data_IF_608159394265
#
_entry.id   IF_608159394265
#
_cell.length_a   1.000
_cell.length_b   1.000
_cell.length_c   1.000
_cell.angle_alpha   90.00
_cell.angle_beta   90.00
_cell.angle_gamma   90.00
#
_symmetry.space_group_name_H-M   'P 1'
#
loop_
_entity.id
_entity.type
_entity.pdbx_description
1 polymer ?
#
# COMPACT_ATOMS: atom_id res chain seq x y z
N UNK A 1 6.68 -11.04 6.69
CA UNK A 1 5.46 -11.19 6.37
C UNK A 1 4.87 -10.11 7.23
N UNK A 2 4.40 -9.50 6.00
CA UNK A 2 2.91 -8.19 6.59
C UNK A 2 2.17 -8.23 7.62
N UNK A 3 1.15 -9.36 7.06
CA UNK A 3 0.52 -9.32 8.22
C UNK A 3 0.97 -10.23 9.62
N UNK A 4 1.94 -9.95 10.27
CA UNK A 4 2.43 -10.45 11.47
C UNK A 4 2.02 -9.28 12.51
N UNK A 5 2.18 -7.95 11.52
CA UNK A 5 1.74 -6.37 12.44
C UNK A 5 0.80 -5.75 11.89
N UNK A 6 0.15 -5.73 10.35
CA UNK A 6 -0.94 -5.46 9.89
C UNK A 6 -1.87 -6.36 10.38
N UNK A 7 -3.53 -5.45 10.98
CA UNK A 7 -4.38 -6.04 10.65
C UNK A 7 -5.29 -6.41 9.33
N UNK A 8 -5.35 -5.24 9.25
CA UNK A 8 -6.25 -4.92 7.87
C UNK A 8 -5.52 -3.59 7.24
N UNK A 9 -6.01 -3.78 5.41
CA UNK A 9 -5.71 -2.63 4.66
C UNK A 9 -6.73 -2.41 4.09
N UNK A 10 -7.52 -1.19 4.20
CA UNK A 10 -8.63 -0.77 3.58
C UNK A 10 -8.32 0.17 2.52
N UNK A 11 -9.22 -0.06 1.11
CA UNK A 11 -8.82 1.02 0.22
C UNK A 11 -10.15 1.57 0.04
N UNK A 12 -10.34 2.66 0.01
CA UNK A 12 -11.59 3.80 -0.42
C UNK A 12 -11.37 3.98 -1.91
N UNK A 13 -12.15 3.45 -2.56
CA UNK A 13 -12.52 3.53 -3.93
C UNK A 13 -13.44 4.75 -4.39
N UNK A 14 -13.56 5.44 -5.30
CA UNK A 14 -14.47 5.95 -6.05
C UNK A 14 -15.86 5.77 -5.17
N UNK A 15 -16.91 6.32 -5.14
CA UNK A 15 -18.11 6.37 -4.81
C UNK A 15 -19.48 6.03 -5.90
N UNK A 16 -18.69 5.71 -6.99
CA UNK A 16 -19.67 4.94 -8.14
C UNK A 16 -18.73 3.66 -8.20
N UNK A 17 -18.24 2.88 -7.55
CA UNK A 17 -18.15 2.08 -7.15
C UNK A 17 -19.17 1.13 -6.65
N UNK A 18 -19.91 0.16 -6.60
CA UNK A 18 -20.46 -0.78 -5.46
C UNK A 18 -19.50 -0.69 -4.03
N UNK A 19 -19.97 -1.01 -2.98
CA UNK A 19 -19.09 -0.85 -1.61
C UNK A 19 -18.03 -0.48 -1.89
N UNK A 20 -17.69 0.34 -1.91
CA UNK A 20 -16.38 1.61 -3.05
C UNK A 20 -14.94 1.50 -1.40
N UNK A 21 -15.87 0.72 -0.33
CA UNK A 21 -14.79 0.82 1.03
C UNK A 21 -14.42 -0.50 0.93
N UNK A 22 -13.18 -1.41 0.26
CA UNK A 22 -13.08 -2.59 0.71
C UNK A 22 -12.04 -2.37 1.81
N UNK A 23 -11.86 -3.91 2.28
CA UNK A 23 -10.91 -4.45 3.56
C UNK A 23 -10.39 -5.52 2.95
N UNK A 24 -9.07 -5.70 3.00
CA UNK A 24 -8.10 -6.90 3.11
C UNK A 24 -7.22 -6.83 4.29
N UNK A 25 -7.39 -8.41 4.71
CA UNK A 25 -6.86 -8.45 5.76
C UNK A 25 -5.11 -9.61 6.15
N UNK A 26 -5.35 -10.42 4.38
CA UNK A 26 -4.50 -10.95 4.03
C UNK A 26 -3.36 -10.69 3.14
N UNK A 27 -1.91 -11.21 2.47
CA UNK A 27 -1.28 -10.75 1.57
C UNK A 27 -2.22 -11.46 0.60
N UNK A 28 -1.91 -11.32 -0.89
CA UNK A 28 -1.78 -10.13 -1.31
C UNK A 28 -2.99 -9.51 -0.70
N UNK A 29 -2.43 -7.84 -0.88
CA UNK A 29 -3.01 -6.80 -0.66
C UNK A 29 -3.33 -5.71 -1.34
N UNK A 30 -3.86 -6.30 -2.58
CA UNK A 30 -4.32 -5.74 -3.61
C UNK A 30 -5.80 -5.92 -4.66
N UNK A 31 -5.73 -5.19 -4.75
CA UNK A 31 -8.22 -4.99 -5.27
C UNK A 31 -7.87 -4.78 -6.78
N UNK A 32 -8.86 -5.51 -7.46
CA UNK A 32 -8.50 -5.97 -9.25
C UNK A 32 -9.71 -5.67 -9.58
N UNK A 33 -10.18 -4.68 -10.06
CA UNK A 33 -11.29 -4.06 -10.30
C UNK A 33 -11.55 -3.15 -12.06
N UNK A 34 -12.33 -2.94 -12.84
CA UNK A 34 -12.62 -2.54 -14.15
C UNK A 34 -13.13 -0.71 -13.63
N UNK A 35 -12.54 0.10 -14.42
CA UNK A 35 -13.39 1.47 -14.55
C UNK A 35 -12.03 1.89 -16.00
N UNK A 36 -12.98 3.20 -15.94
CA UNK A 36 -12.28 4.26 -17.59
C UNK A 36 -12.08 5.37 -16.81
N UNK A 37 -12.01 5.64 -15.33
CA UNK A 37 -11.54 6.90 -15.09
C UNK A 37 -10.52 6.87 -13.53
N UNK A 38 -9.59 8.19 -14.00
CA UNK A 38 -8.68 8.05 -12.73
C UNK A 38 -9.29 9.02 -11.43
N UNK A 39 -8.90 8.35 -10.26
CA UNK A 39 -9.35 8.85 -8.98
C UNK A 39 -8.07 8.89 -8.14
N UNK A 40 -8.37 9.45 -7.26
CA UNK A 40 -7.70 9.05 -5.63
C UNK A 40 -8.34 8.10 -4.87
N UNK A 41 -7.21 6.68 -4.85
CA UNK A 41 -7.89 5.69 -3.71
C UNK A 41 -6.66 6.42 -2.62
N UNK A 42 -7.43 6.22 -1.36
CA UNK A 42 -6.99 6.11 0.10
C UNK A 42 -7.38 4.99 0.35
N UNK A 43 -5.62 4.66 1.24
CA UNK A 43 -5.43 3.45 1.50
C UNK A 43 -4.75 3.69 3.00
N UNK A 44 -5.83 3.01 3.99
CA UNK A 44 -5.46 3.03 5.09
C UNK A 44 -5.34 1.46 5.79
N UNK A 45 -4.00 1.14 6.22
CA UNK A 45 -3.13 0.49 7.02
C UNK A 45 -3.77 0.42 8.56
N UNK A 46 -4.13 -0.61 8.90
CA UNK A 46 -4.14 -0.79 10.19
C UNK A 46 -3.28 -2.17 10.69
N UNK A 47 -2.67 -1.51 11.93
CA UNK A 47 -2.16 -2.61 12.74
C UNK A 47 -2.90 -3.46 13.78
N UNK A 48 -1.59 -4.41 14.03
CA UNK A 48 -2.73 -5.30 15.18
C UNK A 48 -3.04 -5.03 16.43
N UNK A 49 -2.03 -4.09 16.98
CA UNK A 49 -1.83 -3.10 18.04
C UNK A 49 -2.97 -2.23 17.49
N UNK A 50 -4.38 -1.61 18.46
CA UNK A 50 -5.14 -1.13 18.80
C UNK A 50 -4.59 0.09 19.01
N UNK A 51 -3.39 0.55 19.85
CA UNK A 51 -2.82 1.57 20.10
C UNK A 51 -1.51 2.44 19.50
N UNK A 52 -1.29 1.60 18.34
CA UNK A 52 -0.61 1.91 17.11
C UNK A 52 -1.84 2.97 15.94
N UNK A 53 -1.30 3.95 15.71
CA UNK A 53 -2.10 4.88 14.88
C UNK A 53 -2.07 4.08 13.33
N UNK A 54 -3.28 3.85 12.73
CA UNK A 54 -3.26 3.53 11.41
C UNK A 54 -2.45 4.61 10.34
N UNK A 55 -2.14 3.72 9.20
CA UNK A 55 -1.00 4.87 8.35
C UNK A 55 -2.00 5.12 7.28
N UNK A 56 -2.20 6.49 6.78
CA UNK A 56 -2.89 6.87 5.26
C UNK A 56 -2.02 7.26 4.53
N UNK A 57 -2.32 6.17 3.43
CA UNK A 57 -1.63 6.73 1.71
C UNK A 57 -2.64 7.49 0.56
N UNK A 58 -2.71 8.26 -0.05
CA UNK A 58 -3.54 8.18 -1.02
C UNK A 58 -2.45 8.49 -3.02
N UNK A 59 -3.10 7.61 -3.55
CA UNK A 59 -2.56 6.62 -4.53
C UNK A 59 -3.88 7.69 -5.84
N UNK A 60 -3.58 8.34 -6.82
CA UNK A 60 -4.27 8.69 -7.69
C UNK A 60 -3.97 7.18 -8.93
N UNK A 61 -4.99 6.51 -8.59
CA UNK A 61 -5.35 5.54 -10.05
C UNK A 61 -5.17 5.80 -11.48
N UNK A 62 -3.76 5.84 -11.91
CA UNK A 62 -3.46 5.94 -13.13
C UNK A 62 -3.62 4.84 -13.92
N UNK A 63 -4.60 5.47 -15.37
CA UNK A 63 -5.04 4.42 -16.42
C UNK A 63 -4.45 5.25 -17.88
N UNK A 64 -3.93 6.12 -17.77
CA UNK A 64 -3.74 7.05 -19.08
C UNK A 64 -1.87 6.76 -18.93
N UNK A 65 -1.65 6.21 -20.34
CA UNK A 65 0.03 6.28 -20.40
C UNK A 65 0.60 7.76 -21.05
N UNK A 66 1.47 8.37 -20.96
CA UNK A 66 2.46 9.21 -21.70
C UNK A 66 2.18 9.23 -23.17
N UNK A 67 1.96 10.23 -23.63
CA UNK A 67 2.27 10.36 -25.52
C UNK A 67 3.39 9.03 -25.69
N UNK A 68 4.11 9.14 -25.35
CA UNK A 68 5.69 8.73 -25.96
C UNK A 68 5.43 7.19 -25.59
N UNK A 69 4.66 6.70 -24.54
CA UNK A 69 4.41 5.25 -24.33
C UNK A 69 3.40 4.94 -25.16
N UNK A 70 2.37 5.88 -25.22
CA UNK A 70 1.36 5.36 -26.36
C UNK A 70 2.00 4.89 -27.88
N UNK A 71 2.80 6.11 -28.24
CA UNK A 71 3.05 5.93 -29.44
C UNK A 71 3.88 4.13 -29.74
N UNK A 72 4.95 3.83 -28.56
CA UNK A 72 5.63 2.63 -28.80
C UNK A 72 4.50 1.70 -28.39
N UNK A 73 3.55 1.89 -28.37
CA UNK A 73 1.85 0.41 -28.24
C UNK A 73 2.30 -0.06 -27.15
N UNK A 74 2.72 0.25 -25.85
CA UNK A 74 2.82 -0.09 -24.36
C UNK A 74 0.91 -0.42 -24.37
N UNK A 75 0.70 -1.31 -23.37
CA UNK A 75 -0.51 -1.38 -23.18
C UNK A 75 -1.13 -1.37 -21.50
N UNK A 76 0.38 -1.44 -20.97
CA UNK A 76 0.15 -1.46 -19.14
C UNK A 76 0.80 -0.17 -18.75
N UNK A 77 0.07 0.29 -18.38
CA UNK A 77 0.37 1.43 -17.14
C UNK A 77 0.67 1.43 -15.90
N UNK A 78 1.74 1.49 -14.99
CA UNK A 78 2.02 0.80 -13.89
C UNK A 78 2.40 2.55 -13.28
N UNK A 79 1.94 2.52 -12.00
CA UNK A 79 1.84 4.07 -11.24
C UNK A 79 2.38 3.01 -9.69
N UNK A 80 3.86 2.85 -9.26
CA UNK A 80 3.87 2.26 -8.11
C UNK A 80 4.91 3.80 -7.15
N UNK A 81 5.01 3.84 -6.09
CA UNK A 81 5.97 4.79 -5.11
C UNK A 81 6.46 3.76 -3.59
N UNK A 82 7.41 4.23 -3.62
CA UNK A 82 8.37 3.86 -2.54
C UNK A 82 7.78 4.81 -0.88
N UNK A 83 7.32 3.79 -0.42
CA UNK A 83 7.30 4.50 1.11
C UNK A 83 7.82 3.67 2.03
N UNK A 84 7.88 4.56 3.54
CA UNK A 84 8.46 4.14 4.67
C UNK A 84 7.69 4.29 5.71
N UNK A 85 6.86 3.18 6.18
CA UNK A 85 6.14 3.22 7.73
C UNK A 85 6.90 3.52 8.82
N UNK A 86 7.39 4.67 9.58
CA UNK A 86 7.97 5.08 10.44
C UNK A 86 7.32 5.10 12.17
N UNK A 87 8.14 3.86 12.62
CA UNK A 87 7.21 3.51 13.98
C UNK A 87 8.29 4.14 15.08
N UNK A 88 8.17 5.66 15.18
CA UNK A 88 8.61 6.17 16.27
C UNK A 88 8.47 6.25 17.80
N UNK A 89 9.00 5.68 18.79
CA UNK A 89 8.88 4.91 19.81
C UNK A 89 7.65 3.88 19.90
N UNK A 90 7.58 2.71 19.12
CA UNK A 90 6.73 1.50 19.38
C UNK A 90 6.40 1.25 20.77
N UNK A 91 4.87 0.84 20.32
CA UNK A 91 4.14 0.25 21.80
C UNK A 91 5.20 -0.80 21.60
N UNK A 92 5.34 -1.69 23.15
CA UNK A 92 5.94 -3.20 23.75
C UNK A 92 5.60 -4.06 22.53
N UNK A 93 4.35 -4.14 22.83
CA UNK A 93 3.58 -5.11 21.46
C UNK A 93 4.10 -5.13 19.90
N UNK A 94 3.70 -3.44 19.37
CA UNK A 94 4.37 -3.63 18.28
C UNK A 94 5.80 -3.87 17.70
N UNK A 95 6.50 -3.34 18.88
CA UNK A 95 7.99 -3.19 18.82
C UNK A 95 8.12 -5.33 18.73
N UNK A 96 7.55 -5.57 19.73
CA UNK A 96 7.88 -7.23 19.39
C UNK A 96 7.04 -8.10 17.72
N UNK A 97 6.19 -7.98 17.15
CA UNK A 97 5.65 -7.60 16.42
C UNK A 97 6.43 -7.72 15.01
N UNK A 98 7.38 -6.17 15.20
CA UNK A 98 8.04 -5.86 13.74
C UNK A 98 9.26 -6.51 14.08
N UNK A 99 9.93 -6.97 15.00
CA UNK A 99 10.97 -7.72 15.32
C UNK A 99 10.93 -9.16 15.09
N UNK A 100 9.96 -10.20 15.22
CA UNK A 100 9.48 -11.66 15.38
C UNK A 100 8.95 -11.37 13.81
N UNK A 101 8.83 -10.65 12.94
CA UNK A 101 9.19 -10.88 11.44
C UNK A 101 10.13 -11.10 10.78
N UNK A 102 10.57 -12.18 10.03
CA UNK A 102 11.38 -12.78 8.88
C UNK A 102 11.85 -11.51 8.52
N UNK A 103 13.43 -10.81 8.72
CA UNK A 103 13.94 -9.99 7.98
C UNK A 103 13.79 -10.10 6.50
N UNK A 104 13.27 -9.23 5.33
CA UNK A 104 13.62 -9.62 3.82
C UNK A 104 15.24 -9.69 3.46
N UNK A 105 15.85 -8.88 4.41
CA UNK A 105 17.25 -8.74 3.88
C UNK A 105 17.92 -9.26 5.17
N UNK A 106 19.29 -10.05 4.77
CA UNK A 106 19.93 -9.89 5.93
C UNK A 106 21.15 -9.07 6.28
N UNK A 107 21.24 -7.90 6.12
CA UNK A 107 22.06 -6.77 5.76
C UNK A 107 21.42 -5.56 6.28
N UNK A 108 22.08 -4.41 6.59
CA UNK A 108 21.30 -3.01 6.05
C UNK A 108 21.23 -2.72 4.52
N UNK A 109 20.59 -2.30 4.41
CA UNK A 109 19.96 -1.98 2.80
C UNK A 109 20.80 -0.70 2.48
N UNK A 110 21.50 -0.72 1.77
CA UNK A 110 21.85 0.84 1.17
C UNK A 110 20.95 1.31 0.05
N UNK A 111 20.42 2.62 0.75
CA UNK A 111 19.26 3.11 -0.50
C UNK A 111 19.60 4.12 -0.91
N UNK A 112 19.77 3.75 -2.53
CA UNK A 112 20.15 4.69 -3.46
C UNK A 112 18.98 5.38 -4.00
N UNK A 113 19.26 6.45 -3.21
CA UNK A 113 17.79 7.48 -3.58
C UNK A 113 18.72 8.30 -5.04
N UNK A 114 18.21 8.19 -5.52
CA UNK A 114 18.49 9.24 -7.11
C UNK A 114 17.09 10.24 -6.97
#
# INVERSE_FOLDING_TARGET
DMSAYVKKIQFKLHESYGNPLRVVTKPPYEITETGWGEFEIIIKIFFIDPNERPVTLYHLLKLFQSDTNAILGKKTVVSEFYDEMIFQDPTAMMQQLLTTSRQLTLGAYKHETE
#
